data_IF_405704436996
#
_entry.id   IF_405704436996
#
_cell.length_a   1.000
_cell.length_b   1.000
_cell.length_c   1.000
_cell.angle_alpha   90.00
_cell.angle_beta   90.00
_cell.angle_gamma   90.00
#
_symmetry.space_group_name_H-M   'P 1'
#
loop_
_entity.id
_entity.type
_entity.pdbx_description
1 polymer ?
#
# COMPACT_ATOMS: atom_id res chain seq x y z
N UNK A 1 -18.94 14.47 10.81
CA UNK A 1 -17.91 13.85 10.25
C UNK A 1 -17.77 12.11 10.85
N UNK A 2 -17.05 11.36 10.04
CA UNK A 2 -16.67 9.83 10.64
C UNK A 2 -16.46 10.24 11.73
N UNK A 3 -16.67 9.36 13.08
CA UNK A 3 -15.96 9.59 13.98
C UNK A 3 -14.29 8.62 13.98
N UNK A 4 -13.59 9.41 14.79
CA UNK A 4 -12.27 8.47 14.44
C UNK A 4 -11.97 7.08 14.49
N UNK A 5 -13.24 6.78 15.45
CA UNK A 5 -13.58 5.63 16.28
C UNK A 5 -14.13 4.43 14.97
N UNK A 6 -15.15 5.02 13.99
CA UNK A 6 -15.68 4.88 12.90
C UNK A 6 -14.49 4.37 11.77
N UNK A 7 -13.64 5.11 11.53
CA UNK A 7 -12.48 4.96 10.67
C UNK A 7 -11.58 3.96 10.83
N UNK A 8 -11.13 4.02 12.09
CA UNK A 8 -10.17 2.32 13.15
C UNK A 8 -11.26 1.62 13.00
N UNK A 9 -12.63 1.38 13.06
CA UNK A 9 -13.41 -0.18 13.14
C UNK A 9 -13.06 -0.47 11.78
N UNK A 10 -13.19 0.61 10.97
CA UNK A 10 -12.72 -0.08 9.37
C UNK A 10 -11.44 -0.13 9.19
N UNK A 11 -11.01 0.41 9.66
CA UNK A 11 -8.93 0.23 9.48
C UNK A 11 -8.88 -1.46 9.94
N UNK A 12 -9.24 -1.62 11.23
CA UNK A 12 -8.76 -2.80 12.25
C UNK A 12 -9.97 -4.09 11.53
N UNK A 13 -10.93 -3.67 11.20
CA UNK A 13 -11.68 -5.26 10.72
C UNK A 13 -10.89 -5.44 9.44
N UNK A 14 -10.23 -4.78 8.52
CA UNK A 14 -10.67 -5.54 6.96
C UNK A 14 -8.63 -5.89 6.78
N UNK A 15 -7.94 -4.59 6.98
CA UNK A 15 -6.46 -4.83 6.74
C UNK A 15 -5.84 -5.42 7.83
N UNK A 16 -6.07 -5.34 9.23
CA UNK A 16 -5.43 -5.77 10.26
C UNK A 16 -5.77 -7.19 10.27
N UNK A 17 -6.97 -7.73 10.64
CA UNK A 17 -7.35 -9.18 10.53
C UNK A 17 -6.48 -10.07 9.43
N UNK A 18 -6.55 -9.71 8.22
CA UNK A 18 -5.85 -10.32 7.37
C UNK A 18 -4.34 -10.33 7.66
N UNK A 19 -3.55 -9.41 7.86
CA UNK A 19 -2.14 -8.97 8.44
C UNK A 19 -1.97 -9.73 9.42
N UNK A 20 -2.56 -9.94 10.67
CA UNK A 20 -2.73 -10.66 11.51
C UNK A 20 -2.30 -12.65 11.40
N UNK A 21 -3.41 -12.93 10.86
CA UNK A 21 -3.84 -13.83 10.07
C UNK A 21 -2.64 -14.40 9.51
N UNK A 22 -1.80 -13.46 8.68
CA UNK A 22 -0.75 -14.44 7.76
C UNK A 22 0.55 -13.89 8.47
N UNK A 23 0.51 -13.23 9.55
CA UNK A 23 2.18 -12.88 10.50
C UNK A 23 3.05 -12.67 9.33
N UNK A 24 2.20 -11.06 8.80
CA UNK A 24 3.30 -10.47 8.02
C UNK A 24 3.34 -9.04 8.96
N UNK A 25 4.54 -8.77 8.75
CA UNK A 25 5.47 -8.29 9.26
C UNK A 25 4.73 -6.01 8.92
N UNK A 26 4.47 -6.29 8.24
CA UNK A 26 3.06 -4.79 7.92
C UNK A 26 3.22 -4.11 8.67
N UNK A 27 2.10 -4.69 9.78
CA UNK A 27 1.87 -3.46 11.09
C UNK A 27 3.19 -3.29 11.71
N UNK A 28 4.19 -3.92 12.09
CA UNK A 28 5.23 -3.03 12.89
C UNK A 28 5.93 -1.81 11.63
N UNK A 29 5.66 -2.53 10.38
CA UNK A 29 6.33 -1.60 9.48
C UNK A 29 5.23 -0.08 9.65
N UNK A 30 3.95 -0.15 9.55
CA UNK A 30 3.06 0.87 9.77
C UNK A 30 2.69 1.67 11.08
N UNK A 31 3.27 0.79 12.30
CA UNK A 31 3.68 1.47 13.48
C UNK A 31 5.01 2.25 13.51
N UNK A 32 6.02 1.64 12.79
CA UNK A 32 7.43 2.66 12.68
C UNK A 32 7.43 3.83 11.88
N UNK A 33 6.47 3.86 10.87
CA UNK A 33 6.66 5.01 9.68
C UNK A 33 5.13 5.93 10.69
N UNK A 34 4.28 5.42 11.31
CA UNK A 34 3.91 6.58 12.43
C UNK A 34 3.96 7.05 13.06
N UNK A 35 5.37 6.10 13.80
CA UNK A 35 6.27 6.78 15.01
C UNK A 35 7.28 7.66 14.50
N UNK A 36 8.00 7.49 13.00
CA UNK A 36 8.92 8.06 12.34
C UNK A 36 8.05 9.86 12.27
N UNK A 37 6.87 9.29 11.53
CA UNK A 37 6.12 10.68 11.89
C UNK A 37 5.69 11.59 12.81
N UNK A 38 5.42 10.85 13.75
CA UNK A 38 4.93 11.49 15.63
C UNK A 38 6.69 11.93 15.88
N UNK A 39 7.79 11.86 15.62
CA UNK A 39 9.13 12.47 16.33
C UNK A 39 9.64 13.20 15.26
N UNK A 40 9.37 13.16 13.77
CA UNK A 40 9.53 14.11 12.93
C UNK A 40 8.84 15.45 13.83
N UNK A 41 7.50 15.36 13.94
CA UNK A 41 6.58 16.44 14.29
C UNK A 41 7.34 17.27 16.09
N UNK A 42 7.82 16.14 16.20
CA UNK A 42 8.38 16.79 17.93
C UNK A 42 9.73 17.13 17.96
N UNK A 43 9.93 17.21 16.60
CA UNK A 43 11.63 17.36 16.84
C UNK A 43 12.84 16.07 16.79
N UNK A 44 12.19 15.19 17.07
CA UNK A 44 13.66 13.96 17.81
C UNK A 44 13.67 13.14 16.22
N UNK A 45 15.07 13.62 15.91
CA UNK A 45 15.55 13.55 14.77
C UNK A 45 16.41 11.86 14.90
N UNK A 46 16.40 11.82 15.76
CA UNK A 46 17.62 10.28 16.15
C UNK A 46 16.38 9.27 16.52
N UNK A 47 15.31 9.59 16.94
CA UNK A 47 14.25 8.40 16.94
C UNK A 47 13.73 8.41 15.58
N UNK A 48 13.58 9.55 15.27
CA UNK A 48 13.20 9.38 13.68
C UNK A 48 13.58 8.60 12.58
N UNK A 49 15.15 8.73 12.92
CA UNK A 49 15.92 8.04 11.70
C UNK A 49 15.52 6.54 12.57
N UNK A 50 16.10 6.26 13.17
CA UNK A 50 15.92 4.77 14.14
C UNK A 50 14.67 4.24 13.80
N UNK A 51 13.16 4.87 13.92
CA UNK A 51 12.22 4.18 13.04
C UNK A 51 12.04 4.53 12.00
N UNK A 52 12.41 4.88 11.16
CA UNK A 52 12.40 4.58 9.76
C UNK A 52 13.25 3.77 9.23
N UNK A 53 14.34 3.82 10.03
CA UNK A 53 15.38 2.40 9.69
C UNK A 53 14.37 1.08 10.04
N UNK A 54 13.67 1.28 11.07
CA UNK A 54 12.81 -0.26 11.85
C UNK A 54 12.08 -0.43 10.41
N UNK A 55 11.42 0.42 9.81
CA UNK A 55 10.16 -0.08 8.57
C UNK A 55 11.31 -0.27 7.73
N UNK A 56 12.44 -0.68 7.36
CA UNK A 56 12.84 -1.68 6.63
C UNK A 56 12.59 -2.83 6.43
N UNK A 57 12.14 -3.70 7.64
CA UNK A 57 11.60 -4.99 7.45
C UNK A 57 10.81 -5.20 6.14
N UNK A 58 9.67 -3.92 5.40
CA UNK A 58 9.25 -4.04 4.30
C UNK A 58 9.92 -3.00 3.56
N UNK A 59 11.42 -3.48 2.43
CA UNK A 59 12.37 -2.52 1.83
C UNK A 59 11.30 -2.00 1.03
N UNK A 60 10.54 -2.25 0.28
CA UNK A 60 9.73 -0.80 -0.69
C UNK A 60 8.78 -0.75 -0.10
N UNK A 61 8.57 -0.84 0.86
CA UNK A 61 7.18 0.30 1.92
C UNK A 61 8.36 1.36 2.52
N UNK A 62 9.50 0.90 2.95
CA UNK A 62 10.20 1.89 3.72
C UNK A 62 11.07 3.01 2.64
N UNK A 63 11.85 2.02 1.77
CA UNK A 63 12.53 3.16 0.75
C UNK A 63 12.21 4.24 0.29
N UNK A 64 10.71 4.17 -0.15
CA UNK A 64 10.35 5.79 -0.91
C UNK A 64 10.32 7.03 0.81
N UNK A 65 10.29 6.57 1.61
CA UNK A 65 10.45 7.27 2.91
C UNK A 65 11.83 8.15 3.22
N UNK A 66 12.23 6.71 3.34
CA UNK A 66 14.08 6.72 3.28
C UNK A 66 14.77 7.82 2.16
N UNK A 67 14.07 7.63 1.18
CA UNK A 67 14.22 8.51 0.26
C UNK A 67 13.93 10.06 -0.02
N UNK A 68 12.97 10.52 0.82
CA UNK A 68 11.90 11.56 1.28
C UNK A 68 12.61 12.26 2.43
N UNK A 69 12.80 11.13 3.16
CA UNK A 69 13.50 12.12 4.63
C UNK A 69 15.24 12.49 4.25
N UNK A 70 16.15 11.53 2.95
CA UNK A 70 17.39 12.03 2.89
C UNK A 70 17.46 13.25 1.78
N UNK A 71 16.33 13.50 0.79
CA UNK A 71 16.08 14.81 0.17
C UNK A 71 15.38 15.52 0.42
N UNK A 72 14.35 15.43 1.30
CA UNK A 72 13.79 16.99 1.89
C UNK A 72 13.93 17.17 3.35
N UNK A 73 14.52 16.85 3.97
CA UNK A 73 14.69 16.90 5.25
C UNK A 73 16.23 16.72 6.15
N UNK A 74 16.95 17.43 5.95
CA UNK A 74 18.34 17.73 6.31
C UNK A 74 18.67 17.37 7.59
N UNK A 75 17.77 17.75 8.74
CA UNK A 75 18.00 17.20 10.20
C UNK A 75 18.08 15.78 10.29
N UNK A 76 17.45 15.48 9.63
CA UNK A 76 17.24 13.29 9.88
C UNK A 76 18.61 12.61 8.80
N UNK A 77 19.57 13.60 8.36
CA UNK A 77 20.02 13.08 7.21
C UNK A 77 21.08 12.07 7.78
N UNK A 78 21.77 13.06 9.12
CA UNK A 78 22.74 12.10 9.63
C UNK A 78 21.96 11.06 10.66
N UNK A 79 21.44 11.33 11.66
CA UNK A 79 20.57 10.13 12.29
C UNK A 79 20.26 8.84 11.09
N UNK A 80 19.76 9.05 10.46
CA UNK A 80 19.16 8.12 9.42
C UNK A 80 19.97 7.35 8.73
N UNK A 81 21.82 8.07 8.00
CA UNK A 81 22.30 7.16 7.97
C UNK A 81 23.08 6.42 8.85
N UNK A 82 23.20 6.99 10.01
CA UNK A 82 23.87 6.08 11.02
C UNK A 82 23.19 5.33 11.64
N UNK A 83 22.13 5.28 11.54
CA UNK A 83 21.03 3.98 11.78
C UNK A 83 20.73 2.99 10.73
N UNK A 84 20.75 3.08 9.73
CA UNK A 84 21.16 2.56 8.49
C UNK A 84 22.30 1.81 8.52
N UNK A 85 23.73 2.35 8.73
CA UNK A 85 24.73 1.91 8.88
C UNK A 85 25.20 0.64 10.19
N UNK A 86 24.53 1.03 11.21
CA UNK A 86 24.02 0.48 12.13
C UNK A 86 23.18 -0.68 11.65
N UNK A 87 22.25 -1.07 10.94
CA UNK A 87 21.77 -1.97 10.74
C UNK A 87 22.30 -3.54 10.04
N UNK A 88 23.05 -1.75 8.91
CA UNK A 88 24.00 -2.59 7.66
C UNK A 88 25.11 -3.37 8.47
N UNK A 89 25.92 -2.65 9.73
CA UNK A 89 27.16 -3.52 10.42
C UNK A 89 26.73 -4.69 10.95
N UNK A 90 24.98 -4.60 11.80
CA UNK A 90 24.32 -5.59 12.22
C UNK A 90 24.00 -6.97 11.28
N UNK A 91 23.79 -6.79 10.39
CA UNK A 91 23.59 -7.50 9.17
C UNK A 91 25.49 -8.18 8.47
N UNK A 92 26.25 -7.48 8.53
CA UNK A 92 27.46 -8.29 8.56
C UNK A 92 28.10 -8.87 9.32
N UNK A 93 27.95 -8.38 10.61
CA UNK A 93 28.34 -9.31 11.85
C UNK A 93 27.37 -10.50 11.85
N UNK A 94 25.94 -10.79 11.88
CA UNK A 94 25.30 -11.78 11.77
C UNK A 94 25.62 -13.08 10.73
N UNK A 95 25.74 -12.39 9.41
CA UNK A 95 25.81 -13.25 8.10
C UNK A 95 27.46 -13.34 7.35
N UNK A 96 27.81 -12.12 7.73
CA UNK A 96 29.58 -12.03 7.34
C UNK A 96 28.81 -11.27 5.91
N UNK A 97 30.10 -10.47 4.94
CA UNK A 97 30.38 -9.72 3.71
C UNK A 97 29.60 -10.75 2.79
N UNK A 98 30.29 -11.67 2.90
CA UNK A 98 29.91 -12.54 1.62
C UNK A 98 28.45 -13.27 1.10
N UNK A 99 28.12 -13.47 2.11
CA UNK A 99 26.54 -14.15 2.32
C UNK A 99 25.46 -12.74 2.27
N UNK A 100 26.02 -11.77 2.34
CA UNK A 100 25.05 -10.23 2.33
C UNK A 100 25.58 -9.79 0.81
N UNK A 101 26.69 -10.06 0.16
CA UNK A 101 26.81 -9.45 -1.37
C UNK A 101 26.03 -10.94 -2.39
N UNK A 102 25.80 -12.16 -1.64
CA UNK A 102 24.90 -13.01 -2.56
C UNK A 102 23.46 -12.96 -2.26
N UNK A 103 23.29 -12.66 -0.71
CA UNK A 103 21.68 -12.11 -1.06
C UNK A 103 21.46 -11.38 -2.02
N UNK A 104 22.22 -10.28 -2.18
CA UNK A 104 21.71 -8.70 -2.91
C UNK A 104 22.27 -9.21 -4.67
N UNK A 105 22.81 -10.37 -4.98
CA UNK A 105 23.34 -10.91 -6.32
C UNK A 105 22.20 -11.81 -6.72
N UNK A 106 22.10 -12.31 -5.76
CA UNK A 106 21.24 -13.95 -6.16
C UNK A 106 20.18 -14.02 -5.34
N UNK A 107 19.88 -13.95 -4.36
CA UNK A 107 18.88 -14.13 -3.63
C UNK A 107 17.69 -13.16 -3.86
N UNK A 108 17.88 -11.91 -3.88
CA UNK A 108 16.90 -10.79 -3.98
C UNK A 108 16.39 -11.16 -5.97
N UNK A 109 17.29 -10.54 -6.82
CA UNK A 109 16.57 -11.17 -7.63
C UNK A 109 15.82 -13.01 -8.23
N UNK A 110 16.56 -13.46 -7.61
CA UNK A 110 15.86 -15.10 -7.46
C UNK A 110 14.03 -14.36 -6.91
N UNK A 111 14.40 -14.45 -5.93
CA UNK A 111 13.17 -14.34 -5.40
C UNK A 111 12.06 -13.16 -6.14
N UNK A 112 12.79 -11.85 -6.26
CA UNK A 112 11.87 -11.29 -7.53
C UNK A 112 11.00 -11.96 -8.80
N UNK A 113 12.05 -13.01 -9.56
CA UNK A 113 11.54 -13.57 -10.46
C UNK A 113 10.24 -14.61 -9.93
N UNK A 114 10.57 -15.02 -8.86
CA UNK A 114 10.07 -16.14 -8.20
C UNK A 114 8.30 -15.33 -8.08
N UNK A 115 8.57 -14.82 -7.70
CA UNK A 115 7.61 -13.70 -7.16
C UNK A 115 6.87 -13.08 -8.28
N UNK A 116 7.25 -13.09 -9.49
CA UNK A 116 6.70 -12.33 -10.51
C UNK A 116 5.61 -13.06 -11.40
N UNK A 117 5.36 -14.35 -11.01
CA UNK A 117 4.19 -15.08 -11.50
C UNK A 117 3.32 -15.50 -10.15
N UNK A 118 3.05 -15.32 -9.50
CA UNK A 118 2.34 -14.67 -8.07
C UNK A 118 1.60 -13.76 -8.20
N UNK A 119 0.21 -14.60 -7.40
CA UNK A 119 -0.95 -13.41 -7.43
C UNK A 119 -0.86 -12.28 -6.97
N UNK A 120 -0.52 -10.71 -7.29
CA UNK A 120 -0.02 -9.92 -6.60
C UNK A 120 -0.83 -8.41 -7.50
N UNK A 121 -0.68 -7.46 -6.48
CA UNK A 121 -1.29 -6.29 -7.10
C UNK A 121 -0.08 -5.22 -7.92
N UNK A 122 1.05 -5.49 -8.43
CA UNK A 122 2.10 -5.54 -8.56
C UNK A 122 2.11 -5.66 -10.31
N UNK A 123 2.77 -4.22 -11.10
CA UNK A 123 3.08 -4.02 -12.43
C UNK A 123 3.63 -5.83 -13.13
N UNK A 124 4.45 -6.12 -12.39
CA UNK A 124 5.55 -7.12 -12.45
C UNK A 124 4.63 -8.19 -12.84
N UNK A 125 3.30 -8.51 -11.63
CA UNK A 125 2.23 -9.73 -11.70
C UNK A 125 1.67 -9.26 -13.17
N UNK A 126 0.72 -8.02 -13.08
CA UNK A 126 0.09 -8.13 -13.93
C UNK A 126 0.95 -8.63 -15.44
N UNK A 127 1.63 -7.81 -15.58
CA UNK A 127 2.31 -8.02 -16.95
C UNK A 127 2.89 -10.08 -17.15
N UNK A 128 3.34 -10.27 -16.04
CA UNK A 128 3.29 -12.20 -16.50
C UNK A 128 2.12 -12.30 -16.98
N UNK A 129 0.93 -12.59 -16.30
CA UNK A 129 -0.17 -12.34 -15.99
C UNK A 129 -0.90 -12.53 -17.36
N UNK A 130 -0.32 -11.50 -18.41
CA UNK A 130 -0.81 -11.34 -19.91
C UNK A 130 0.31 -12.08 -20.80
N UNK A 131 1.11 -12.65 -20.28
CA UNK A 131 2.29 -13.66 -21.02
C UNK A 131 3.37 -12.52 -21.27
N UNK A 132 4.15 -11.70 -20.92
CA UNK A 132 4.92 -11.15 -20.79
C UNK A 132 6.11 -11.87 -19.73
N UNK A 133 7.02 -11.87 -20.49
CA UNK A 133 8.18 -12.60 -19.82
C UNK A 133 9.13 -12.26 -18.45
N UNK A 134 9.03 -13.19 -17.54
CA UNK A 134 9.03 -12.94 -16.28
C UNK A 134 10.37 -11.72 -15.82
N UNK A 135 11.75 -11.97 -16.45
CA UNK A 135 12.42 -11.01 -16.66
C UNK A 135 12.18 -9.89 -16.77
N UNK A 136 11.64 -9.62 -17.95
CA UNK A 136 11.26 -8.53 -18.02
C UNK A 136 9.80 -7.56 -17.81
N UNK A 137 9.23 -8.29 -16.96
CA UNK A 137 7.89 -8.32 -16.28
C UNK A 137 8.82 -7.40 -15.10
N UNK A 138 9.61 -8.14 -14.68
CA UNK A 138 10.48 -7.49 -12.67
C UNK A 138 11.10 -6.53 -13.43
N UNK A 139 11.72 -6.32 -14.77
CA UNK A 139 12.27 -4.76 -14.93
C UNK A 139 11.43 -3.63 -14.88
N UNK A 140 10.76 -4.02 -15.75
CA UNK A 140 9.40 -2.85 -16.13
C UNK A 140 8.72 -2.37 -14.38
N UNK A 141 8.45 -3.68 -13.70
CA UNK A 141 8.07 -3.57 -12.12
C UNK A 141 9.04 -2.48 -11.31
N UNK A 142 10.81 -2.70 -11.51
CA UNK A 142 11.61 -2.09 -11.18
C UNK A 142 11.65 -0.79 -11.74
N UNK A 143 11.41 -0.22 -12.89
CA UNK A 143 11.83 0.81 -13.22
C UNK A 143 10.05 2.10 -13.28
N UNK A 144 8.78 1.38 -12.67
CA UNK A 144 8.03 1.79 -12.53
C UNK A 144 7.87 2.17 -10.76
N UNK A 145 8.38 0.74 -10.04
CA UNK A 145 9.14 1.54 -8.83
C UNK A 145 9.71 2.33 -8.57
N UNK A 146 11.28 2.64 -9.27
CA UNK A 146 11.53 4.28 -8.72
C UNK A 146 10.78 4.90 -9.73
N UNK A 147 10.14 5.11 -10.51
CA UNK A 147 9.28 6.27 -10.78
C UNK A 147 8.01 6.61 -10.16
N UNK A 148 7.47 5.90 -9.40
CA UNK A 148 6.47 6.16 -8.80
C UNK A 148 7.10 6.58 -7.18
N UNK A 149 8.20 6.16 -6.55
CA UNK A 149 9.22 6.81 -5.74
C UNK A 149 9.33 8.13 -5.81
N UNK A 150 10.24 8.24 -7.25
CA UNK A 150 10.16 9.41 -7.25
C UNK A 150 9.36 10.55 -7.81
N UNK A 151 7.88 10.24 -7.88
CA UNK A 151 6.84 10.91 -8.33
C UNK A 151 6.10 11.26 -6.30
N UNK A 152 6.37 9.82 -6.12
CA UNK A 152 6.05 10.10 -4.33
C UNK A 152 6.60 11.19 -3.26
N UNK A 153 7.61 11.05 -3.89
CA UNK A 153 8.47 11.69 -3.17
C UNK A 153 8.38 13.45 -3.41
N UNK A 154 8.13 13.61 -4.72
CA UNK A 154 8.26 15.23 -5.44
C UNK A 154 6.64 15.65 -5.21
N UNK A 155 5.62 15.00 -4.61
CA UNK A 155 4.34 14.77 -4.28
C UNK A 155 3.85 15.49 -2.78
N UNK A 156 5.00 14.37 -2.09
CA UNK A 156 4.76 14.55 -0.72
C UNK A 156 5.82 16.12 -0.50
N UNK A 157 6.67 16.45 -1.20
CA UNK A 157 7.32 17.90 -0.88
C UNK A 157 6.50 19.00 -1.08
N UNK A 158 5.54 18.29 -2.27
CA UNK A 158 4.83 19.31 -2.77
C UNK A 158 3.32 19.93 -1.90
N UNK A 159 3.27 18.65 -1.21
CA UNK A 159 2.08 18.66 -0.20
C UNK A 159 2.45 19.13 1.04
N UNK A 160 3.55 18.66 1.81
CA UNK A 160 4.75 19.58 2.86
C UNK A 160 4.51 21.06 2.34
N UNK A 161 4.64 21.90 1.40
CA UNK A 161 4.88 22.90 0.89
C UNK A 161 3.56 24.08 0.95
N UNK A 162 2.47 23.36 0.64
CA UNK A 162 1.14 23.40 1.11
C UNK A 162 0.62 23.80 2.35
N UNK A 163 0.73 22.72 3.04
CA UNK A 163 0.27 22.55 4.26
C UNK A 163 1.28 22.22 5.72
N UNK A 164 2.88 23.16 5.18
CA UNK A 164 3.77 23.38 6.34
C UNK A 164 3.75 22.18 6.97
N UNK A 165 3.37 20.55 7.02
CA UNK A 165 3.50 19.41 7.63
C UNK A 165 4.31 18.45 7.16
N UNK A 166 5.51 18.08 7.57
CA UNK A 166 6.52 17.49 6.92
C UNK A 166 6.18 16.12 7.24
N UNK A 167 5.25 15.42 8.12
CA UNK A 167 5.05 14.25 8.12
C UNK A 167 4.09 13.80 6.43
N UNK A 168 3.94 14.68 5.69
CA UNK A 168 3.35 14.25 4.14
C UNK A 168 4.88 13.31 3.21
N UNK A 169 6.07 13.66 4.24
CA UNK A 169 7.26 12.73 3.71
C UNK A 169 7.12 11.48 4.19
N UNK A 170 6.80 11.74 4.95
CA UNK A 170 6.33 10.24 5.76
C UNK A 170 5.27 8.80 4.74
N UNK A 171 4.22 9.60 5.52
CA UNK A 171 3.14 9.07 4.64
C UNK A 171 2.75 8.85 3.29
N UNK A 172 2.88 9.86 2.39
CA UNK A 172 2.49 10.31 0.98
C UNK A 172 3.72 8.55 -0.10
N UNK A 173 4.68 8.82 0.00
CA UNK A 173 5.49 8.00 -0.65
C UNK A 173 5.37 6.70 -0.69
N UNK A 174 4.71 5.92 0.28
CA UNK A 174 4.73 4.77 0.36
C UNK A 174 3.95 4.45 -0.37
N UNK A 175 2.40 5.45 -0.74
CA UNK A 175 1.20 4.85 -1.31
C UNK A 175 1.49 4.98 -2.54
N UNK A 176 2.29 6.14 -3.14
CA UNK A 176 3.19 5.62 -4.49
C UNK A 176 3.67 4.51 -5.15
N UNK A 177 4.68 4.11 -4.27
CA UNK A 177 5.19 2.79 -4.17
C UNK A 177 4.79 1.66 -4.50
N UNK A 178 3.79 1.59 -3.51
CA UNK A 178 2.64 -0.10 -3.82
C UNK A 178 1.80 0.18 -5.19
N UNK A 179 1.63 1.58 -6.02
CA UNK A 179 0.93 1.39 -7.29
C UNK A 179 2.26 1.27 -8.25
N UNK A 180 3.39 1.39 -8.18
CA UNK A 180 4.46 1.21 -8.73
C UNK A 180 5.33 0.23 -8.68
N UNK A 181 5.07 -1.19 -7.12
CA UNK A 181 6.01 -1.60 -6.76
C UNK A 181 6.46 -3.01 -7.58
N UNK A 182 7.11 -3.44 -7.32
CA UNK A 182 7.32 -5.32 -8.23
C UNK A 182 6.96 -6.04 -7.56
N UNK A 183 6.72 -6.24 -6.07
CA UNK A 183 5.89 -7.00 -5.06
C UNK A 183 4.85 -6.60 -4.22
N UNK A 184 3.72 -6.50 -4.60
CA UNK A 184 2.87 -5.87 -3.40
C UNK A 184 1.24 -7.10 -3.78
N UNK A 185 1.43 -7.44 -2.31
CA UNK A 185 0.74 -7.67 -1.78
C UNK A 185 -0.78 -7.29 -1.54
N UNK A 186 -1.59 -8.56 -0.64
CA UNK A 186 -2.82 -7.49 -0.36
C UNK A 186 -2.42 -7.09 1.36
N UNK A 187 -1.99 -7.78 1.60
CA UNK A 187 -1.73 -6.63 3.27
C UNK A 187 -0.67 -5.47 3.08
N UNK A 188 0.17 -5.05 1.82
CA UNK A 188 0.97 -4.09 1.47
C UNK A 188 0.02 -2.83 1.28
N UNK A 189 -1.29 -3.10 1.00
CA UNK A 189 -1.85 -2.08 0.02
C UNK A 189 -2.45 -1.72 1.37
N UNK A 190 -2.20 -1.80 2.61
CA UNK A 190 -2.52 -0.90 4.01
C UNK A 190 -0.93 0.13 4.14
N UNK A 191 -0.30 0.40 3.63
CA UNK A 191 0.78 1.32 3.62
C UNK A 191 0.42 2.47 2.84
N UNK A 192 -0.66 2.57 2.09
CA UNK A 192 -1.19 3.91 1.50
C UNK A 192 -2.45 4.22 2.55
N UNK A 193 -2.84 3.51 3.34
CA UNK A 193 -4.15 4.36 4.07
C UNK A 193 -3.82 4.91 5.42
N UNK A 194 -2.33 5.40 5.96
CA UNK A 194 -1.97 6.45 6.46
C UNK A 194 -2.01 7.76 5.36
N UNK A 195 -1.59 7.86 4.51
CA UNK A 195 -1.52 8.95 3.64
C UNK A 195 -3.38 9.47 3.56
N UNK A 196 -4.11 8.34 2.72
CA UNK A 196 -5.38 8.17 3.27
C UNK A 196 -6.50 8.68 3.79
N UNK A 197 -5.65 8.35 5.04
CA UNK A 197 -6.40 9.02 6.49
C UNK A 197 -5.93 10.72 6.47
N UNK A 198 -4.69 10.81 6.35
CA UNK A 198 -3.79 11.96 6.32
C UNK A 198 -4.46 13.55 5.38
N UNK A 199 -4.95 12.66 4.46
CA UNK A 199 -5.36 13.44 3.49
C UNK A 199 -7.45 13.65 3.62
N UNK A 200 -7.81 12.51 4.13
CA UNK A 200 -9.29 12.10 4.07
C UNK A 200 -9.41 13.08 5.59
N UNK A 201 -9.12 13.27 6.51
CA UNK A 201 -9.40 14.40 7.87
C UNK A 201 -8.97 15.19 7.45
N UNK A 202 -7.88 16.22 6.74
CA UNK A 202 -7.47 17.64 6.50
C UNK A 202 -8.00 17.90 5.54
N UNK A 203 -8.79 17.47 4.07
CA UNK A 203 -9.05 17.80 3.12
C UNK A 203 -10.32 18.04 2.49
N UNK A 204 -11.63 18.21 3.28
CA UNK A 204 -12.90 17.59 2.97
C UNK A 204 -13.53 18.30 1.49
N UNK A 205 -12.29 18.67 0.49
CA UNK A 205 -12.78 18.58 -0.85
C UNK A 205 -12.84 17.54 -1.73
N UNK A 206 -11.80 16.64 -1.13
CA UNK A 206 -11.14 15.13 -1.88
C UNK A 206 -12.04 13.87 -0.91
N UNK A 207 -12.63 14.50 -0.17
CA UNK A 207 -13.49 13.09 1.02
C UNK A 207 -13.62 12.13 0.56
N UNK A 208 -14.40 12.48 -0.32
CA UNK A 208 -15.85 11.71 -1.74
C UNK A 208 -14.38 10.44 -2.45
N UNK A 209 -13.43 10.84 -2.56
CA UNK A 209 -12.41 10.48 -3.65
C UNK A 209 -11.86 9.57 -2.91
N UNK A 210 -11.32 10.07 -1.19
CA UNK A 210 -10.63 9.05 -0.84
C UNK A 210 -11.30 8.34 -0.19
N UNK A 211 -12.38 8.48 0.61
CA UNK A 211 -13.52 7.31 0.98
C UNK A 211 -13.71 5.99 -0.20
N UNK A 212 -13.83 6.47 -1.48
CA UNK A 212 -14.04 5.57 -2.20
C UNK A 212 -12.39 4.56 -2.41
N UNK A 213 -11.40 5.50 -2.47
CA UNK A 213 -10.50 4.55 -3.04
C UNK A 213 -9.99 4.04 -1.63
N UNK A 214 -10.32 4.58 -0.81
CA UNK A 214 -9.62 3.20 0.87
C UNK A 214 -11.42 2.25 0.66
N UNK A 215 -12.12 2.20 0.57
CA UNK A 215 -13.13 0.69 0.25
C UNK A 215 -12.70 -0.05 -0.48
N UNK A 216 -11.96 0.52 -2.17
CA UNK A 216 -11.93 -0.10 -3.02
C UNK A 216 -10.63 -0.86 -2.75
N UNK A 217 -9.55 -0.06 -2.25
CA UNK A 217 -8.03 -0.77 -1.65
C UNK A 217 -8.39 -1.45 -0.96
N UNK A 218 -9.24 -1.25 0.57
CA UNK A 218 -9.27 -2.29 1.48
C UNK A 218 -9.81 -3.32 1.24
N UNK A 219 -10.97 -3.93 0.30
CA UNK A 219 -11.66 -5.33 0.64
C UNK A 219 -10.80 -6.39 -0.67
N UNK A 220 -10.03 -7.07 0.17
CA UNK A 220 -9.56 -8.44 -0.57
C UNK A 220 -10.62 -9.07 -1.39
N UNK A 221 -10.72 -8.56 -2.50
CA UNK A 221 -11.62 -8.82 -3.60
C UNK A 221 -11.26 -10.62 -3.80
N UNK A 222 -9.96 -10.91 -3.78
CA UNK A 222 -9.86 -12.16 -4.43
C UNK A 222 -10.51 -13.11 -3.44
N UNK A 223 -10.52 -12.75 -1.55
CA UNK A 223 -10.99 -13.96 -0.53
C UNK A 223 -12.19 -13.69 -0.69
N UNK A 224 -12.87 -12.90 -1.41
CA UNK A 224 -14.37 -12.72 -1.75
C UNK A 224 -14.93 -13.57 -2.67
N UNK A 225 -14.11 -13.82 -3.45
CA UNK A 225 -14.67 -14.44 -4.84
C UNK A 225 -15.55 -16.14 -4.44
N UNK A 226 -14.61 -16.64 -3.18
CA UNK A 226 -15.28 -17.98 -2.35
C UNK A 226 -16.51 -17.84 -1.76
N UNK A 227 -16.87 -16.69 -1.60
CA UNK A 227 -17.88 -16.05 -0.98
C UNK A 227 -18.95 -15.12 -1.13
N UNK A 228 -18.45 -14.76 -2.84
CA UNK A 228 -18.63 -13.21 -3.19
C UNK A 228 -20.07 -12.35 -2.45
N UNK A 229 -21.58 -13.23 -2.05
CA UNK A 229 -22.16 -12.15 -1.52
C UNK A 229 -21.89 -11.87 -0.22
N UNK A 230 -21.33 -12.34 1.17
CA UNK A 230 -21.01 -12.45 1.94
C UNK A 230 -20.04 -11.00 2.07
N UNK A 231 -19.15 -10.79 1.24
CA UNK A 231 -18.44 -9.80 0.93
C UNK A 231 -19.33 -8.48 0.48
N UNK A 232 -20.00 -8.64 0.06
CA UNK A 232 -20.59 -7.70 -0.76
C UNK A 232 -21.87 -7.21 0.49
N UNK A 233 -22.22 -7.74 1.22
CA UNK A 233 -23.24 -7.67 2.40
C UNK A 233 -23.00 -5.89 2.97
N UNK A 234 -21.58 -6.16 4.21
CA UNK A 234 -21.50 -4.98 4.34
C UNK A 234 -21.27 -4.20 3.51
N UNK A 235 -20.91 -3.66 2.51
CA UNK A 235 -20.83 -2.59 1.67
C UNK A 235 -21.94 -1.85 1.37
N UNK A 236 -23.11 -2.81 1.18
CA UNK A 236 -24.56 -2.56 0.62
C UNK A 236 -25.14 -2.63 1.88
N UNK A 237 -24.73 -2.85 3.24
CA UNK A 237 -25.25 -2.19 4.12
C UNK A 237 -24.72 -1.17 4.57
N UNK A 238 -23.70 -0.62 4.65
CA UNK A 238 -22.93 0.77 4.80
C UNK A 238 -23.37 1.67 3.65
N UNK A 239 -23.53 1.37 2.21
CA UNK A 239 -24.21 2.29 1.49
C UNK A 239 -25.23 2.23 1.81
N UNK A 240 -26.41 1.54 2.23
CA UNK A 240 -27.43 1.75 2.47
C UNK A 240 -27.84 2.88 3.44
N UNK A 241 -27.36 2.48 4.74
CA UNK A 241 -27.00 3.10 5.78
C UNK A 241 -26.64 4.60 5.56
N UNK A 242 -25.77 4.84 4.84
CA UNK A 242 -25.16 6.07 4.06
C UNK A 242 -26.18 6.87 3.34
N UNK A 243 -26.86 5.99 2.20
CA UNK A 243 -28.09 6.84 1.62
C UNK A 243 -28.93 7.45 2.64
N UNK A 244 -29.48 6.31 2.84
CA UNK A 244 -30.72 6.60 4.36
C UNK A 244 -30.18 8.28 5.33
N UNK A 245 -29.26 8.22 5.40
CA UNK A 245 -28.33 9.48 6.39
C UNK A 245 -28.04 10.56 5.20
N UNK A 246 -28.87 10.60 4.08
CA UNK A 246 -28.87 12.13 2.90
C UNK A 246 -27.30 12.09 2.46
N UNK A 247 -26.72 11.35 2.35
CA UNK A 247 -25.06 11.90 2.49
C UNK A 247 -25.08 11.32 0.65
N UNK A 248 -24.09 11.99 0.53
CA UNK A 248 -23.78 11.84 -1.29
C UNK A 248 -23.10 11.17 -1.85
N UNK A 249 -21.86 10.98 -0.58
CA UNK A 249 -20.82 9.48 -0.24
C UNK A 249 -21.44 8.09 -0.46
N UNK A 250 -23.06 8.11 0.17
CA UNK A 250 -23.72 6.94 0.53
C UNK A 250 -24.39 6.40 -0.86
N UNK A 251 -24.46 7.48 -2.38
CA UNK A 251 -24.94 6.99 -3.52
C UNK A 251 -23.71 6.56 -4.15
N UNK A 252 -22.91 7.25 -4.30
CA UNK A 252 -21.55 7.12 -4.85
C UNK A 252 -21.05 5.59 -4.44
N UNK A 253 -21.15 5.14 -2.77
CA UNK A 253 -20.61 4.06 -2.50
C UNK A 253 -21.57 3.03 -2.89
N UNK A 254 -22.76 3.11 -2.89
CA UNK A 254 -24.24 2.24 -3.64
C UNK A 254 -23.98 1.80 -5.02
N UNK A 255 -23.58 3.31 -5.70
CA UNK A 255 -23.86 2.82 -7.21
C UNK A 255 -22.33 1.74 -7.30
N UNK A 256 -21.13 2.40 -6.90
CA UNK A 256 -19.52 1.68 -6.59
C UNK A 256 -19.56 0.13 -6.38
N UNK A 257 -20.57 -0.18 -5.74
CA UNK A 257 -21.19 -1.62 -5.46
C UNK A 257 -21.98 -2.05 -6.03
N UNK A 258 -22.72 -1.41 -6.28
CA UNK A 258 -23.92 -2.17 -7.11
C UNK A 258 -23.02 -2.33 -9.11
N UNK A 259 -21.93 -1.44 -9.21
CA UNK A 259 -21.80 -1.76 -10.41
C UNK A 259 -20.87 -2.65 -10.27
N UNK A 260 -20.25 -3.03 -9.23
CA UNK A 260 -19.02 -4.17 -8.96
C UNK A 260 -19.96 -5.59 -8.79
N UNK A 261 -21.28 -5.80 -8.14
CA UNK A 261 -22.16 -6.75 -8.03
C UNK A 261 -22.13 -7.12 -9.46
N UNK A 262 -22.61 -6.38 -10.17
CA UNK A 262 -23.42 -6.28 -10.98
C UNK A 262 -22.40 -6.92 -12.42
N UNK A 263 -21.34 -5.92 -12.19
CA UNK A 263 -20.12 -7.20 -13.16
C UNK A 263 -19.54 -8.26 -12.84
N UNK A 264 -19.50 -9.12 -11.68
CA UNK A 264 -18.76 -10.19 -11.79
C UNK A 264 -19.74 -11.40 -12.29
N UNK A 265 -20.90 -11.56 -12.11
CA UNK A 265 -22.59 -12.17 -12.61
C UNK A 265 -22.12 -12.38 -13.98
N UNK A 266 -21.95 -10.94 -14.59
CA UNK A 266 -22.03 -10.56 -16.12
C UNK A 266 -20.58 -10.80 -16.64
N UNK A 267 -19.23 -11.34 -16.12
CA UNK A 267 -18.50 -11.95 -16.59
C UNK A 267 -18.99 -13.17 -16.49
N UNK A 268 -19.20 -13.77 -15.39
CA UNK A 268 -19.46 -15.26 -15.22
C UNK A 268 -19.98 -15.64 -16.47
N UNK A 269 -20.77 -15.07 -16.88
CA UNK A 269 -21.96 -15.52 -18.24
C UNK A 269 -21.08 -15.31 -19.14
N UNK A 270 -20.28 -14.32 -19.70
CA UNK A 270 -19.57 -14.19 -20.63
C UNK A 270 -18.60 -15.27 -20.86
N UNK A 271 -18.53 -15.82 -20.15
CA UNK A 271 -17.24 -17.12 -20.34
C UNK A 271 -15.93 -16.70 -19.56
N UNK A 272 -16.02 -15.71 -18.88
CA UNK A 272 -14.74 -15.39 -18.19
C UNK A 272 -14.71 -16.65 -16.64
N UNK A 273 -15.18 -17.04 -16.96
CA UNK A 273 -14.68 -18.47 -15.25
C UNK A 273 -13.42 -19.02 -15.60
N UNK A 274 -13.63 -19.75 -14.81
CA UNK A 274 -11.91 -20.35 -14.37
C UNK A 274 -11.65 -21.18 -15.33
N UNK A 275 -10.66 -20.63 -16.00
CA UNK A 275 -9.74 -21.27 -16.76
C UNK A 275 -9.07 -22.77 -16.22
N UNK A 276 -8.54 -23.83 -16.75
CA UNK A 276 -7.91 -24.96 -15.89
C UNK A 276 -6.59 -24.44 -15.37
N UNK A 277 -6.60 -24.59 -14.55
CA UNK A 277 -5.08 -24.06 -13.56
C UNK A 277 -3.64 -24.47 -14.28
N UNK A 278 -3.37 -23.34 -15.15
CA UNK A 278 -1.73 -23.29 -15.70
C UNK A 278 -1.34 -23.52 -14.28
N UNK A 279 -0.68 -24.96 -14.57
CA UNK A 279 0.33 -25.46 -13.76
C UNK A 279 1.65 -24.84 -13.66
N UNK A 280 2.14 -24.07 -12.31
CA UNK A 280 2.89 -22.83 -12.83
C UNK A 280 4.46 -24.00 -12.04
N UNK A 281 5.29 -24.51 -13.06
CA UNK A 281 5.96 -25.18 -12.95
C UNK A 281 7.23 -23.96 -11.90
N UNK A 282 7.16 -24.98 -10.77
CA UNK A 282 7.98 -23.85 -9.58
C UNK A 282 9.33 -24.06 -9.95
N UNK A 283 10.20 -23.71 -9.92
CA UNK A 283 11.65 -23.75 -9.93
C UNK A 283 12.22 -24.46 -8.72
N UNK A 284 11.56 -24.63 -7.67
CA UNK A 284 12.14 -25.76 -7.07
C UNK A 284 12.58 -27.26 -6.96
N UNK A 285 13.25 -27.83 -6.82
CA UNK A 285 13.66 -29.20 -6.95
C UNK A 285 12.18 -30.32 -6.01
N UNK A 286 12.04 -31.14 -6.52
CA UNK A 286 10.82 -31.98 -6.23
C UNK A 286 10.76 -32.53 -4.92
N UNK A 287 11.93 -32.69 -4.13
CA UNK A 287 12.49 -32.89 -2.92
C UNK A 287 12.07 -31.44 -2.01
N UNK A 288 11.92 -30.28 -2.42
CA UNK A 288 11.64 -29.20 -1.33
C UNK A 288 9.88 -29.06 -1.44
N UNK A 289 9.10 -30.05 -2.24
CA UNK A 289 7.77 -30.22 -2.46
C UNK A 289 7.49 -31.30 -1.31
N UNK A 290 8.40 -31.66 -0.37
CA UNK A 290 7.91 -32.67 0.50
C UNK A 290 7.21 -31.85 1.79
N UNK A 291 7.97 -30.25 2.23
CA UNK A 291 6.93 -29.62 2.66
C UNK A 291 6.41 -28.42 2.22
N UNK A 292 5.59 -28.85 1.90
CA UNK A 292 4.41 -27.91 1.28
C UNK A 292 4.06 -27.12 2.41
N UNK A 293 4.45 -25.69 2.61
CA UNK A 293 3.96 -24.71 3.17
C UNK A 293 2.60 -24.55 3.21
N UNK A 294 2.18 -24.40 4.40
CA UNK A 294 0.98 -23.03 4.33
C UNK A 294 0.56 -22.38 3.41
N UNK A 295 2.06 -21.77 3.18
CA UNK A 295 2.07 -20.38 2.34
C UNK A 295 1.90 -21.14 0.50
N UNK A 296 2.45 -22.58 0.62
CA UNK A 296 1.93 -23.31 -1.00
C UNK A 296 0.65 -23.69 -1.12
N UNK A 297 0.27 -23.96 -0.47
CA UNK A 297 -1.46 -24.46 -0.03
C UNK A 297 -2.02 -23.45 -0.65
N UNK A 298 -1.71 -22.36 0.21
CA UNK A 298 -2.67 -21.51 0.00
C UNK A 298 -2.54 -20.36 -1.44
N UNK A 299 -0.96 -20.74 -1.71
CA UNK A 299 -0.74 -20.31 -3.27
C UNK A 299 -1.28 -21.17 -4.15
N UNK A 300 -1.53 -22.10 -4.41
CA UNK A 300 -2.25 -23.21 -5.38
C UNK A 300 -3.36 -22.85 -5.11
N UNK A 301 -4.01 -22.92 -4.16
CA UNK A 301 -5.31 -22.77 -4.10
C UNK A 301 -6.60 -21.46 -4.22
N UNK A 302 -5.37 -20.09 -4.28
CA UNK A 302 -5.78 -19.10 -5.10
C UNK A 302 -5.20 -18.33 -6.06
N UNK A 303 -3.90 -19.08 -6.89
CA UNK A 303 -3.24 -18.79 -7.89
C UNK A 303 -4.42 -19.63 -9.25
N UNK A 304 -5.47 -19.91 -9.39
CA UNK A 304 -6.20 -20.46 -10.27
C UNK A 304 -6.44 -18.82 -11.17
N UNK A 305 -5.50 -19.08 -12.33
CA UNK A 305 -5.22 -18.06 -13.19
C UNK A 305 -6.29 -17.55 -14.06
N UNK A 306 -7.79 -17.75 -13.71
CA UNK A 306 -8.38 -17.59 -14.71
C UNK A 306 -8.46 -15.84 -14.73
N UNK A 307 -8.88 -15.57 -15.69
CA UNK A 307 -9.32 -14.26 -15.92
C UNK A 307 -10.14 -13.30 -15.25
N UNK A 308 -11.23 -13.97 -14.92
CA UNK A 308 -11.76 -13.50 -13.44
C UNK A 308 -10.62 -13.14 -12.44
N UNK A 309 -9.94 -13.85 -11.90
CA UNK A 309 -9.08 -13.34 -10.91
C UNK A 309 -8.05 -12.71 -10.94
N UNK A 310 -7.70 -12.26 -12.45
CA UNK A 310 -7.16 -10.89 -12.90
C UNK A 310 -7.79 -9.98 -12.61
N UNK A 311 -9.08 -9.86 -13.04
CA UNK A 311 -10.12 -8.83 -12.67
C UNK A 311 -10.02 -8.18 -11.33
N UNK A 312 -10.30 -9.61 -10.16
CA UNK A 312 -10.13 -9.03 -8.49
C UNK A 312 -9.21 -7.92 -8.37
N UNK A 313 -7.81 -8.00 -9.14
CA UNK A 313 -6.69 -6.69 -9.41
C UNK A 313 -7.42 -4.82 -9.06
N UNK A 314 -8.29 -4.95 -10.26
CA UNK A 314 -8.92 -3.88 -10.79
C UNK A 314 -9.98 -2.48 -9.65
N UNK A 315 -10.43 -3.43 -8.63
CA UNK A 315 -10.99 -2.42 -7.79
C UNK A 315 -10.17 -2.14 -6.81
N UNK A 316 -9.02 -3.03 -6.53
CA UNK A 316 -8.26 -2.57 -5.40
C UNK A 316 -7.01 -1.70 -5.97
N UNK A 317 -6.40 -1.67 -7.35
CA UNK A 317 -6.03 -0.89 -8.23
C UNK A 317 -6.64 0.49 -8.31
N UNK A 318 -8.08 0.49 -8.96
CA UNK A 318 -8.77 1.63 -8.62
C UNK A 318 -8.95 2.42 -7.74
N UNK A 319 -9.03 1.70 -6.37
CA UNK A 319 -8.75 2.37 -5.15
C UNK A 319 -7.78 3.23 -4.76
N UNK A 320 -6.87 2.07 -5.29
CA UNK A 320 -5.29 2.79 -4.71
C UNK A 320 -5.28 4.37 -5.73
N UNK A 321 -5.46 4.32 -7.36
CA UNK A 321 -5.53 5.26 -7.99
C UNK A 321 -6.22 7.04 -7.54
N UNK A 322 -7.10 5.99 -6.82
CA UNK A 322 -8.10 7.40 -6.17
C UNK A 322 -7.66 7.95 -5.06
N UNK A 323 -7.10 7.25 -4.42
CA UNK A 323 -6.00 7.95 -3.07
C UNK A 323 -5.38 8.57 -3.59
N UNK A 324 -4.45 7.90 -4.68
CA UNK A 324 -3.19 9.05 -5.17
C UNK A 324 -3.55 9.79 -5.75
N UNK A 325 -5.06 10.58 -6.88
CA UNK A 325 -5.60 11.22 -7.54
C UNK A 325 -5.75 12.40 -6.13
N UNK A 326 -6.15 11.84 -5.48
CA UNK A 326 -6.88 12.57 -4.26
C UNK A 326 -5.72 13.40 -3.51
N UNK A 327 -4.15 13.01 -3.15
CA UNK A 327 -3.05 13.47 -2.95
C UNK A 327 -2.37 14.43 -3.65
N UNK A 328 -2.75 13.82 -5.18
CA UNK A 328 -2.25 15.07 -6.22
C UNK A 328 -2.71 16.23 -6.06
N UNK A 329 -4.57 16.12 -6.67
CA UNK A 329 -5.20 17.04 -6.20
C UNK A 329 -4.51 18.12 -4.98
N UNK A 330 -4.72 17.80 -3.87
CA UNK A 330 -3.86 18.42 -2.79
C UNK A 330 -2.97 19.24 -2.55
N UNK A 331 -1.78 18.33 -3.74
CA UNK A 331 -0.50 19.12 -3.92
C UNK A 331 -0.82 19.79 -5.10
N UNK A 332 -1.65 20.08 -5.84
CA UNK A 332 -2.13 21.04 -7.32
C UNK A 332 -3.19 22.04 -6.35
N UNK A 333 -3.51 22.23 -5.80
CA UNK A 333 -4.59 23.20 -4.91
C UNK A 333 -3.81 24.22 -4.52
N UNK A 334 -2.58 24.14 -4.07
CA UNK A 334 -1.32 24.57 -3.71
C UNK A 334 -1.03 26.00 -4.48
N UNK A 335 -1.34 25.45 -5.87
CA UNK A 335 -0.87 26.44 -7.28
C UNK A 335 -1.95 27.34 -7.36
N UNK A 336 -3.16 27.57 -7.25
CA UNK A 336 -4.00 28.31 -7.00
C UNK A 336 -4.29 28.89 -5.88
N UNK A 337 -3.70 29.00 -5.05
CA UNK A 337 -3.84 29.66 -3.64
C UNK A 337 -2.92 30.47 -2.60
N UNK A 338 -2.04 30.92 -4.12
CA UNK A 338 -0.73 32.23 -3.45
C UNK A 338 -1.72 33.50 -2.46
N UNK A 339 -3.38 33.01 -1.71
CA UNK A 339 -3.79 34.27 -0.82
C UNK A 339 -4.40 33.36 -0.15
N UNK A 340 -3.76 33.44 1.51
CA UNK A 340 -4.89 33.17 2.74
C UNK A 340 -4.73 31.76 2.97
N UNK A 341 -3.68 31.36 3.01
CA UNK A 341 -2.99 30.71 5.02
C UNK A 341 -3.26 31.47 5.86
N UNK A 342 -4.15 31.52 6.73
CA UNK A 342 -3.64 31.80 8.11
C UNK A 342 -2.87 30.77 8.96
N UNK A 343 -2.13 31.06 9.88
CA UNK A 343 -1.19 29.95 10.20
C UNK A 343 -2.41 29.34 11.48
N UNK A 344 -2.95 28.29 11.63
CA UNK A 344 -3.81 28.12 12.78
C UNK A 344 -2.80 27.99 13.83
N UNK A 345 -2.76 28.78 15.02
CA UNK A 345 -2.04 28.74 16.46
C UNK A 345 -2.45 27.78 16.79
N UNK A 346 -1.35 26.83 16.97
CA UNK A 346 -1.88 26.20 17.77
C UNK A 346 -1.33 26.84 19.32
N UNK A 347 -3.09 26.22 20.03
CA UNK A 347 -3.41 26.47 21.29
C UNK A 347 -2.18 25.53 22.02
N UNK A 348 -1.05 25.86 22.36
CA UNK A 348 -0.20 25.09 23.37
C UNK A 348 -1.36 25.41 24.66
N UNK A 349 -1.63 23.98 25.14
CA UNK A 349 -2.52 23.70 26.41
C UNK A 349 -1.20 23.91 27.16
N UNK A 350 -0.78 25.07 28.15
CA UNK A 350 -0.23 24.83 29.13
C UNK A 350 -1.10 24.80 30.22
N UNK A 351 -1.43 23.41 31.04
CA UNK A 351 -2.09 23.33 32.05
C UNK A 351 -1.33 23.16 33.22
N UNK A 352 -1.30 24.00 33.80
CA UNK A 352 -0.72 24.02 35.46
C UNK A 352 -1.58 23.28 36.15
#
# INVERSE_FOLDING_TARGET
GASTLELNLVFAAISGTLTVFIGQPVLFVLLALAATAFFIRTEGWWAAGACATAATLEPHVAFPVLVAMLVALPRTRVPLLVCLGAAAAVGVLALGIPENVAYVREVLPAHALANAYEWQYSLTSVLTSVGIDGPLAVRCGEVMFATMTALGVAVAMRVRAVTGDAVALVLVPPAFALFGGVHVHAQQIAAAFPAALYVLVRFPRVRVLTVVGIVFAMIPWNFMCASALAGFAPILVGAFAALRAGKRTGVVLASCAGAIALSLPLLALAGFGPSEPHVVVHPYPPDALAEVSWGDFVRVSLMRSSLLTQWLRIPTLVGLACVLVAIVRVALEGVSFGARVTPVRARVMTGT
#
